data_IF_614567493273
#
_entry.id   IF_614567493273
#
_cell.length_a   1.000
_cell.length_b   1.000
_cell.length_c   1.000
_cell.angle_alpha   90.00
_cell.angle_beta   90.00
_cell.angle_gamma   90.00
#
_symmetry.space_group_name_H-M   'P 1'
#
loop_
_entity.id
_entity.type
_entity.pdbx_description
1 polymer ?
#
# COMPACT_ATOMS: atom_id res chain seq x y z
N UNK A 1 -19.04 -1.16 -20.65
CA UNK A 1 -20.41 -2.53 -20.47
C UNK A 1 -21.06 -2.40 -22.18
N UNK A 2 -20.94 -3.78 -22.39
CA UNK A 2 -21.28 -3.99 -23.94
C UNK A 2 -22.61 -5.43 -23.82
N UNK A 3 -23.85 -4.77 -24.02
CA UNK A 3 -24.73 -5.73 -23.57
C UNK A 3 -24.59 -6.79 -25.09
N UNK A 4 -24.32 -8.53 -24.75
CA UNK A 4 -23.72 -9.21 -25.53
C UNK A 4 -25.69 -9.63 -26.32
N UNK A 5 -26.12 -10.07 -25.50
CA UNK A 5 -27.55 -10.30 -25.32
C UNK A 5 -28.42 -9.75 -24.50
N UNK A 6 -29.82 -9.86 -24.62
CA UNK A 6 -30.96 -8.95 -23.94
C UNK A 6 -30.67 -9.19 -22.14
N UNK A 7 -30.62 -10.35 -22.15
CA UNK A 7 -30.33 -11.01 -20.82
C UNK A 7 -28.59 -11.37 -20.34
N UNK A 8 -27.85 -10.86 -21.24
CA UNK A 8 -26.49 -10.94 -20.89
C UNK A 8 -25.42 -10.00 -21.50
N UNK A 9 -25.12 -8.91 -20.45
CA UNK A 9 -24.19 -8.23 -20.12
C UNK A 9 -22.53 -8.55 -19.69
N UNK A 10 -21.66 -7.88 -20.65
CA UNK A 10 -19.80 -8.15 -20.17
C UNK A 10 -19.65 -6.73 -19.66
N UNK A 11 -18.23 -6.79 -19.59
CA UNK A 11 -17.60 -5.60 -18.70
C UNK A 11 -16.45 -5.98 -18.68
N UNK A 12 -15.61 -5.55 -19.52
CA UNK A 12 -14.25 -5.82 -19.53
C UNK A 12 -13.53 -4.30 -19.59
N UNK A 13 -12.47 -4.19 -18.66
CA UNK A 13 -11.54 -3.08 -18.37
C UNK A 13 -10.24 -3.72 -17.85
N UNK A 14 -9.03 -2.71 -18.35
CA UNK A 14 -8.00 -2.99 -18.62
C UNK A 14 -7.31 -1.79 -17.65
N UNK A 15 -6.38 -1.63 -17.02
CA UNK A 15 -5.42 -0.38 -16.20
C UNK A 15 -4.46 -0.53 -16.33
N UNK A 16 -3.52 0.26 -16.98
CA UNK A 16 -2.01 0.08 -17.02
C UNK A 16 -1.27 1.30 -15.73
N UNK A 17 -0.51 0.48 -14.84
CA UNK A 17 0.27 1.42 -14.19
C UNK A 17 1.28 0.98 -13.88
N UNK A 18 2.22 2.85 -13.75
CA UNK A 18 3.26 3.12 -13.99
C UNK A 18 3.93 3.40 -12.85
N UNK A 19 5.17 3.48 -12.05
CA UNK A 19 5.72 4.26 -10.87
C UNK A 19 6.95 4.20 -10.95
N UNK A 20 7.09 5.22 -10.22
CA UNK A 20 8.59 5.40 -10.55
C UNK A 20 9.59 6.29 -9.40
N UNK A 21 9.94 5.69 -8.68
CA UNK A 21 11.13 6.08 -7.48
C UNK A 21 11.73 6.78 -7.83
N UNK A 22 12.18 8.03 -6.89
CA UNK A 22 14.07 8.55 -7.16
C UNK A 22 14.72 7.87 -6.37
N UNK A 23 15.71 6.74 -6.82
CA UNK A 23 16.44 6.50 -6.42
C UNK A 23 16.21 4.98 -5.45
N UNK A 24 15.29 4.50 -6.23
CA UNK A 24 14.99 3.15 -5.75
C UNK A 24 14.23 2.42 -6.92
N UNK A 25 14.76 3.04 -7.80
CA UNK A 25 13.78 1.75 -9.26
C UNK A 25 12.77 2.02 -9.64
N UNK A 26 11.68 1.13 -10.59
CA UNK A 26 10.69 1.96 -10.64
C UNK A 26 9.82 0.54 -11.14
N UNK A 27 8.52 0.40 -11.58
CA UNK A 27 7.71 -1.16 -11.46
C UNK A 27 6.41 -0.28 -11.85
N UNK A 28 6.13 -1.52 -13.36
CA UNK A 28 5.21 -1.43 -14.13
C UNK A 28 4.07 -2.54 -14.04
N UNK A 29 2.87 -2.44 -13.70
CA UNK A 29 1.99 -3.48 -14.02
C UNK A 29 0.77 -3.34 -15.07
N UNK A 30 0.37 -4.19 -16.17
CA UNK A 30 -1.22 -4.17 -15.82
C UNK A 30 -2.34 -4.74 -15.44
N UNK A 31 -3.19 -4.13 -14.70
CA UNK A 31 -4.09 -4.98 -14.29
C UNK A 31 -5.59 -5.35 -15.49
N UNK A 32 -6.23 -6.25 -15.34
CA UNK A 32 -7.65 -6.04 -15.66
C UNK A 32 -8.23 -6.79 -14.45
N UNK A 33 -10.27 -6.10 -15.47
CA UNK A 33 -11.10 -6.86 -14.75
C UNK A 33 -11.95 -7.19 -15.89
N UNK A 34 -12.48 -8.65 -15.85
CA UNK A 34 -13.90 -8.92 -16.33
C UNK A 34 -14.90 -8.85 -15.45
N UNK A 35 -15.80 -9.08 -15.78
CA UNK A 35 -17.61 -8.91 -15.23
C UNK A 35 -18.25 -9.31 -16.80
N UNK A 36 -19.18 -10.23 -15.95
CA UNK A 36 -20.75 -10.52 -16.58
C UNK A 36 -21.32 -10.72 -15.94
N UNK A 37 -22.87 -10.05 -16.12
CA UNK A 37 -23.95 -9.94 -15.57
C UNK A 37 -25.35 -10.80 -16.76
N UNK A 38 -25.53 -11.53 -16.04
CA UNK A 38 -26.68 -12.30 -16.49
C UNK A 38 -28.16 -12.42 -15.76
N UNK A 39 -29.19 -12.09 -16.72
CA UNK A 39 -30.56 -11.74 -15.76
C UNK A 39 -31.35 -12.53 -16.51
N UNK A 40 -31.46 -13.59 -16.37
CA UNK A 40 -32.93 -14.53 -17.15
C UNK A 40 -34.26 -14.31 -16.76
N UNK A 41 -34.13 -13.60 -15.75
CA UNK A 41 -35.62 -12.61 -15.54
C UNK A 41 -35.55 -11.38 -14.68
N UNK A 42 -36.39 -10.72 -14.93
CA UNK A 42 -36.23 -9.22 -14.44
C UNK A 42 -35.98 -9.49 -12.77
N UNK A 43 -36.23 -9.90 -12.03
CA UNK A 43 -36.18 -10.53 -10.59
C UNK A 43 -34.88 -10.88 -10.41
N UNK A 44 -34.47 -11.70 -11.25
CA UNK A 44 -32.89 -12.65 -10.61
C UNK A 44 -31.91 -11.86 -11.67
N UNK A 45 -30.47 -11.67 -10.71
CA UNK A 45 -29.55 -11.29 -11.52
C UNK A 45 -28.53 -12.33 -10.91
N UNK A 46 -27.49 -12.96 -11.95
CA UNK A 46 -26.39 -13.19 -11.63
C UNK A 46 -25.04 -12.74 -11.66
N UNK A 47 -24.14 -12.83 -11.31
CA UNK A 47 -23.19 -11.73 -11.28
C UNK A 47 -21.85 -12.47 -10.91
N UNK A 48 -20.56 -12.42 -11.93
CA UNK A 48 -19.54 -13.05 -12.17
C UNK A 48 -18.83 -12.10 -12.59
N UNK A 49 -17.32 -12.01 -11.34
CA UNK A 49 -16.27 -10.72 -11.49
C UNK A 49 -14.82 -11.35 -11.31
N UNK A 50 -14.18 -11.14 -12.33
CA UNK A 50 -12.78 -11.61 -11.97
C UNK A 50 -12.09 -10.62 -12.54
N UNK A 51 -11.28 -10.01 -11.14
CA UNK A 51 -10.32 -8.72 -11.43
C UNK A 51 -8.56 -9.42 -10.49
N UNK A 52 -7.42 -8.67 -11.40
CA UNK A 52 -6.68 -8.64 -10.82
C UNK A 52 -6.26 -7.56 -10.14
N UNK A 53 -5.28 -7.38 -9.32
CA UNK A 53 -5.22 -6.31 -8.37
C UNK A 53 -3.58 -5.98 -8.29
N UNK A 54 -2.96 -4.93 -8.16
CA UNK A 54 -1.51 -4.70 -7.98
C UNK A 54 -1.41 -3.50 -6.74
N UNK A 55 -0.43 -3.66 -6.34
CA UNK A 55 -0.27 -2.65 -5.18
C UNK A 55 1.41 -2.20 -4.77
N UNK A 56 2.00 -1.42 -5.37
CA UNK A 56 3.61 -1.18 -5.63
C UNK A 56 3.55 -1.22 -3.93
N UNK A 57 5.38 -1.59 -3.82
CA UNK A 57 5.74 -1.30 -2.53
C UNK A 57 6.07 -0.16 -1.80
N UNK A 58 5.73 -0.02 -0.71
CA UNK A 58 5.75 1.40 0.41
C UNK A 58 6.97 1.66 0.61
N UNK A 59 7.38 3.26 0.27
CA UNK A 59 9.02 3.98 0.52
C UNK A 59 9.29 3.74 2.03
N UNK A 60 8.32 3.22 2.96
CA UNK A 60 9.15 2.67 4.27
C UNK A 60 9.66 1.66 3.84
N UNK A 61 9.25 0.73 3.56
CA UNK A 61 9.96 -0.89 3.15
C UNK A 61 10.60 -0.75 2.14
N UNK A 62 10.41 0.18 1.06
CA UNK A 62 11.44 0.36 0.61
C UNK A 62 13.24 1.27 0.40
N UNK A 63 13.03 2.24 1.55
CA UNK A 63 13.61 2.96 1.75
C UNK A 63 14.39 2.82 3.21
N UNK A 64 13.56 2.37 4.10
CA UNK A 64 13.88 3.02 5.85
C UNK A 64 14.74 2.66 6.21
N UNK A 65 15.71 1.34 6.06
CA UNK A 65 17.05 0.23 6.48
C UNK A 65 15.75 0.10 7.76
N UNK A 66 17.07 -0.80 8.80
CA UNK A 66 16.31 -1.07 9.72
C UNK A 66 16.09 -0.23 10.85
N UNK A 67 15.00 -0.66 11.36
CA UNK A 67 13.83 0.04 12.52
C UNK A 67 15.29 0.21 13.55
N UNK A 68 15.39 1.25 14.40
CA UNK A 68 16.18 1.73 15.56
C UNK A 68 15.40 1.94 16.80
N UNK A 69 15.42 1.60 18.21
CA UNK A 69 15.12 2.22 18.89
C UNK A 69 16.24 2.63 20.04
N UNK A 70 16.12 3.65 20.59
CA UNK A 70 17.05 4.37 21.84
C UNK A 70 16.78 3.53 22.81
N UNK A 71 18.23 2.56 23.65
CA UNK A 71 17.72 1.53 24.53
C UNK A 71 18.41 2.53 25.96
N UNK A 72 18.11 4.34 26.11
CA UNK A 72 18.70 5.15 26.82
C UNK A 72 18.99 6.28 26.36
N UNK A 73 18.60 7.16 27.22
CA UNK A 73 18.90 8.60 26.48
C UNK A 73 19.27 9.22 28.01
N UNK A 74 20.22 10.29 27.41
CA UNK A 74 20.79 10.76 29.23
C UNK A 74 19.87 11.87 29.48
N UNK A 75 19.91 11.33 30.74
CA UNK A 75 18.77 12.16 31.92
C UNK A 75 20.23 13.61 32.70
N UNK A 76 20.18 14.34 31.49
CA UNK A 76 21.06 15.73 32.41
C UNK A 76 20.58 16.40 33.37
N UNK A 77 19.05 16.31 33.56
CA UNK A 77 18.79 16.62 34.94
C UNK A 77 19.04 15.61 35.76
N UNK A 78 18.54 14.31 36.33
CA UNK A 78 18.87 13.45 37.07
C UNK A 78 20.54 13.27 36.96
N UNK A 79 21.40 13.22 36.14
CA UNK A 79 22.65 13.90 36.39
C UNK A 79 22.92 14.65 36.96
N UNK A 80 22.45 15.93 37.05
CA UNK A 80 22.62 17.39 37.87
C UNK A 80 22.07 16.79 39.46
N UNK A 81 21.84 15.91 40.13
CA UNK A 81 20.92 15.93 40.97
C UNK A 81 21.47 14.63 42.12
N UNK A 82 22.24 13.41 40.78
CA UNK A 82 22.92 12.62 41.63
C UNK A 82 24.33 12.88 41.52
N UNK A 83 24.74 14.20 40.93
CA UNK A 83 26.08 13.90 40.37
C UNK A 83 26.78 15.29 40.16
N UNK A 84 25.99 16.28 41.23
CA UNK A 84 26.52 17.68 41.09
C UNK A 84 27.63 17.99 40.76
N UNK A 85 29.01 17.24 40.85
CA UNK A 85 30.40 17.93 40.76
C UNK A 85 30.69 17.38 39.30
N UNK A 86 29.86 16.73 38.61
CA UNK A 86 30.41 15.82 37.13
C UNK A 86 30.06 17.18 35.64
N UNK A 87 30.93 17.65 35.43
CA UNK A 87 30.34 18.54 34.47
C UNK A 87 28.89 17.80 33.02
N UNK A 88 27.83 18.64 32.63
CA UNK A 88 27.06 17.89 32.11
C UNK A 88 27.55 17.16 30.69
N UNK A 89 28.64 17.76 29.63
CA UNK A 89 29.12 16.52 28.72
C UNK A 89 29.98 15.75 29.34
N UNK A 90 29.97 15.25 30.52
CA UNK A 90 30.45 13.74 30.73
C UNK A 90 29.61 13.12 31.58
N UNK A 91 28.16 13.68 31.20
CA UNK A 91 26.93 13.18 31.48
C UNK A 91 26.72 12.22 30.17
#
# INVERSE_FOLDING_TARGET
RVPILSTLTANLSGRYDDYKNQGGGGDSKFTYKAALEFRPIDSLLFRGNYATAFKAPDMAFSFAGDSGFFQGVNDYYRCALEEPNVPIADC
#
